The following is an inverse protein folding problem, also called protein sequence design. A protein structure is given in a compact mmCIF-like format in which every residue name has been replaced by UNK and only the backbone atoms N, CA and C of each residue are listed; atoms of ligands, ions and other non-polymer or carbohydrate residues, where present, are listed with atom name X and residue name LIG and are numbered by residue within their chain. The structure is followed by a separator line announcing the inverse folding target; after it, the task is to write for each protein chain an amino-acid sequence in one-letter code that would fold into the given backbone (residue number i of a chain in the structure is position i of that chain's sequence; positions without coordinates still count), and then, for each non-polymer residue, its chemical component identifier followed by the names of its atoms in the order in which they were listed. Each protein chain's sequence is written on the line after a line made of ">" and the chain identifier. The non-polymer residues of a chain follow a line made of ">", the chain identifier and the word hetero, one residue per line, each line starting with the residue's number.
data_IF_640344433420
#
_entry.id   IF_640344433420
#
_cell.length_a   1.000
_cell.length_b   1.000
_cell.length_c   1.000
_cell.angle_alpha   90.00
_cell.angle_beta   90.00
_cell.angle_gamma   90.00
#
_symmetry.space_group_name_H-M   'P 1'
#
loop_
_entity.id
_entity.type
_entity.pdbx_description
1 polymer ?
#
# COMPACT_ATOMS: atom_id res chain seq x y z
N UNK A 1 -4.74 18.16 20.33
CA UNK A 1 -3.50 17.35 19.69
C UNK A 1 -2.15 18.55 19.66
N UNK A 2 -1.46 18.49 20.29
CA UNK A 2 0.11 18.95 20.04
C UNK A 2 0.52 19.39 18.75
N UNK A 3 0.72 20.89 18.60
CA UNK A 3 0.79 20.93 17.38
C UNK A 3 2.26 20.83 17.26
N UNK A 4 2.74 20.36 15.93
CA UNK A 4 4.13 20.60 15.64
C UNK A 4 5.15 21.20 15.92
N UNK A 5 4.47 22.69 15.81
CA UNK A 5 5.31 24.23 16.24
C UNK A 5 5.35 24.27 17.38
N UNK A 6 4.71 23.39 18.60
CA UNK A 6 4.84 23.78 19.70
C UNK A 6 6.26 22.65 20.53
N UNK A 7 6.51 21.55 19.39
CA UNK A 7 7.56 20.89 19.05
C UNK A 7 9.13 21.47 18.86
N UNK A 8 9.03 22.65 18.20
CA UNK A 8 10.03 23.03 17.18
C UNK A 8 10.41 22.08 16.26
N UNK A 9 9.61 21.87 15.34
CA UNK A 9 9.87 20.76 14.18
C UNK A 9 8.87 21.35 13.03
N UNK A 10 9.41 21.66 11.98
CA UNK A 10 8.76 21.55 10.50
C UNK A 10 7.44 21.17 10.56
N UNK A 11 6.21 21.92 9.86
CA UNK A 11 5.22 21.26 9.84
C UNK A 11 4.48 21.93 8.12
N UNK A 12 3.73 21.16 7.61
CA UNK A 12 2.97 21.20 6.54
C UNK A 12 1.25 21.57 6.73
N UNK A 13 1.00 21.15 8.25
CA UNK A 13 -0.05 21.87 9.12
C UNK A 13 -0.95 22.87 8.19
N UNK A 14 -2.07 22.92 8.08
CA UNK A 14 -3.23 24.28 7.41
C UNK A 14 -2.29 24.47 5.55
N UNK A 15 -1.36 23.73 4.93
CA UNK A 15 -1.15 24.54 3.85
C UNK A 15 -1.75 24.32 2.73
N UNK A 16 -2.88 22.90 3.18
CA UNK A 16 -3.85 22.88 2.12
C UNK A 16 -5.49 23.47 2.96
N UNK A 17 -5.27 23.82 3.59
CA UNK A 17 -6.54 24.07 4.23
C UNK A 17 -6.49 23.13 5.43
N UNK A 18 -7.93 23.44 6.76
CA UNK A 18 -7.91 23.34 7.79
C UNK A 18 -8.37 21.20 7.94
N UNK A 19 -9.02 21.37 6.72
CA UNK A 19 -10.28 19.80 6.66
C UNK A 19 -8.89 18.90 5.44
N UNK A 20 -7.78 19.13 4.63
CA UNK A 20 -7.14 18.40 4.46
C UNK A 20 -6.72 17.10 4.92
N UNK A 21 -6.88 16.30 4.14
CA UNK A 21 -6.83 14.69 4.96
C UNK A 21 -5.55 13.71 3.41
N UNK A 22 -4.78 14.93 2.69
CA UNK A 22 -4.33 13.79 2.03
C UNK A 22 -2.76 14.57 1.89
N UNK A 23 -2.29 15.49 2.47
CA UNK A 23 -1.34 15.96 2.85
C UNK A 23 -0.39 16.40 1.97
N UNK A 24 0.93 15.91 1.61
CA UNK A 24 1.93 15.57 0.51
C UNK A 24 1.42 15.32 -0.72
N UNK A 25 0.61 14.57 -0.56
CA UNK A 25 -0.21 14.11 -2.11
C UNK A 25 -0.83 15.29 -2.96
N UNK A 26 -1.36 16.05 -2.37
CA UNK A 26 -1.92 17.39 -3.13
C UNK A 26 -0.61 17.88 -3.89
N UNK A 27 0.44 17.49 -3.76
CA UNK A 27 2.01 18.00 -4.49
C UNK A 27 1.60 17.23 -6.10
N UNK A 28 1.27 16.03 -6.39
CA UNK A 28 0.82 15.15 -7.09
C UNK A 28 -0.66 16.29 -8.20
N UNK A 29 -0.13 16.29 -9.34
CA UNK A 29 -1.20 17.00 -10.05
C UNK A 29 -0.93 16.16 -11.48
N UNK A 30 -1.86 16.73 -12.38
CA UNK A 30 -2.15 16.09 -13.50
C UNK A 30 -1.05 16.35 -14.68
N UNK A 31 -0.39 17.31 -14.23
CA UNK A 31 1.13 17.39 -15.20
C UNK A 31 1.85 16.83 -14.95
N UNK A 32 2.40 16.20 -13.76
CA UNK A 32 3.29 15.15 -13.31
C UNK A 32 2.87 13.87 -13.75
N UNK A 33 1.30 13.41 -13.73
CA UNK A 33 1.26 12.71 -14.78
C UNK A 33 1.39 12.22 -15.76
N UNK A 34 1.27 13.17 -16.58
CA UNK A 34 1.59 13.32 -18.35
C UNK A 34 3.13 13.31 -18.62
N UNK A 35 3.58 14.14 -17.35
CA UNK A 35 5.22 14.39 -18.03
C UNK A 35 5.96 12.41 -17.15
N UNK A 36 5.47 11.93 -16.52
CA UNK A 36 5.27 10.72 -16.45
C UNK A 36 5.17 9.69 -17.31
N UNK A 37 4.16 10.06 -17.78
CA UNK A 37 3.27 8.54 -18.85
C UNK A 37 4.95 8.99 -19.96
N UNK A 38 4.96 10.30 -20.71
CA UNK A 38 5.39 10.80 -21.56
C UNK A 38 7.11 9.99 -21.82
N UNK A 39 7.49 10.01 -20.28
CA UNK A 39 9.06 9.22 -20.13
C UNK A 39 9.03 7.17 -20.98
N UNK A 40 7.66 6.89 -20.98
CA UNK A 40 7.46 5.58 -21.86
C UNK A 40 7.60 5.18 -22.73
N UNK A 41 9.36 5.00 -23.13
CA UNK A 41 9.24 5.26 -24.86
C UNK A 41 9.72 3.55 -24.76
N UNK A 42 10.26 2.45 -24.09
CA UNK A 42 10.29 1.02 -24.33
C UNK A 42 9.36 0.10 -23.85
N UNK A 43 8.16 0.36 -23.25
CA UNK A 43 7.55 -0.21 -22.65
C UNK A 43 7.68 -1.28 -21.72
N UNK A 44 9.16 -1.21 -20.97
CA UNK A 44 9.99 -2.33 -20.25
C UNK A 44 9.15 -2.00 -18.99
N UNK A 45 8.53 -2.87 -18.40
CA UNK A 45 7.98 -3.29 -17.18
C UNK A 45 9.15 -3.74 -15.99
N UNK A 46 9.20 -2.97 -14.80
CA UNK A 46 10.02 -3.84 -13.62
C UNK A 46 9.45 -3.51 -12.15
N UNK A 47 9.17 -4.65 -11.93
CA UNK A 47 8.16 -5.01 -10.28
C UNK A 47 9.17 -4.81 -9.14
N UNK A 48 8.54 -3.60 -8.37
CA UNK A 48 8.98 -3.05 -7.23
C UNK A 48 8.68 -3.89 -6.05
N UNK A 49 7.94 -4.51 -6.27
CA UNK A 49 7.30 -5.44 -5.09
C UNK A 49 7.96 -6.56 -4.51
N UNK A 50 7.90 -6.54 -3.34
CA UNK A 50 8.60 -8.05 -3.03
C UNK A 50 7.50 -9.12 -3.24
N UNK A 51 7.76 -10.38 -2.86
CA UNK A 51 6.94 -11.37 -3.16
C UNK A 51 5.97 -11.33 -2.10
N UNK A 52 4.54 -12.04 -1.88
CA UNK A 52 3.38 -11.68 -0.98
C UNK A 52 3.44 -13.23 -0.57
N UNK A 53 4.34 -13.98 0.54
CA UNK A 53 4.10 -15.03 0.85
C UNK A 53 5.20 -15.25 2.49
N UNK A 54 4.63 -16.41 3.03
CA UNK A 54 4.84 -16.88 4.23
C UNK A 54 5.99 -16.28 4.42
N UNK A 55 7.56 -16.50 3.46
CA UNK A 55 9.01 -16.25 3.28
C UNK A 55 9.19 -15.14 3.00
N UNK A 56 8.10 -14.17 2.64
CA UNK A 56 8.53 -12.65 2.09
C UNK A 56 9.39 -11.86 3.53
N UNK A 57 9.37 -10.86 3.00
CA UNK A 57 10.16 -9.95 4.10
C UNK A 57 9.37 -9.69 4.59
N UNK A 58 9.20 -9.47 6.31
CA UNK A 58 8.43 -9.18 6.92
C UNK A 58 9.17 -8.64 8.55
N UNK A 59 8.34 -7.55 9.24
CA UNK A 59 9.40 -7.13 10.51
C UNK A 59 8.98 -8.34 11.44
N UNK A 60 9.81 -8.84 12.03
CA UNK A 60 9.68 -10.16 13.29
C UNK A 60 8.66 -9.71 14.01
N UNK A 61 7.91 -8.69 14.54
CA UNK A 61 6.92 -8.74 15.55
C UNK A 61 5.89 -8.63 14.92
N UNK A 62 5.29 -8.99 13.72
CA UNK A 62 4.39 -9.31 12.74
C UNK A 62 4.38 -10.76 12.15
N UNK A 63 3.25 -10.83 11.79
CA UNK A 63 2.56 -12.30 11.80
C UNK A 63 2.93 -12.69 10.08
N UNK A 64 3.83 -13.82 9.50
CA UNK A 64 4.05 -14.07 8.33
C UNK A 64 2.73 -13.62 7.61
N UNK A 65 2.44 -13.41 6.04
CA UNK A 65 1.92 -13.54 5.28
C UNK A 65 0.93 -15.04 5.38
N UNK A 66 -0.14 -14.94 5.15
CA UNK A 66 -1.01 -16.60 5.18
C UNK A 66 -1.70 -16.47 4.33
N UNK A 67 -1.47 -17.40 3.21
CA UNK A 67 -1.76 -17.57 1.57
C UNK A 67 -2.52 -19.20 1.57
N UNK A 68 -3.16 -19.14 1.87
CA UNK A 68 -4.13 -20.44 1.18
C UNK A 68 -4.87 -20.47 0.52
N UNK A 69 -4.77 -21.57 -0.70
CA UNK A 69 -5.31 -21.88 -1.75
C UNK A 69 -6.00 -23.18 -1.80
N UNK A 70 -7.40 -23.15 -2.22
CA UNK A 70 -7.99 -24.01 -2.13
C UNK A 70 -8.35 -24.58 -3.30
N UNK A 71 -8.73 -25.89 -3.84
CA UNK A 71 -9.29 -26.37 -5.14
C UNK A 71 -10.56 -27.52 -4.63
N UNK A 72 -11.26 -27.07 -5.90
CA UNK A 72 -12.62 -27.76 -5.83
C UNK A 72 -13.16 -28.60 -7.00
N UNK A 73 -13.32 -29.60 -7.25
CA UNK A 73 -14.46 -30.06 -8.53
C UNK A 73 -16.15 -28.69 -8.64
N UNK A 74 -16.19 -28.06 -9.81
CA UNK A 74 -17.33 -27.70 -9.98
C UNK A 74 -18.45 -28.61 -10.25
N UNK A 75 -19.48 -27.78 -9.88
CA UNK A 75 -20.77 -28.59 -9.81
C UNK A 75 -21.29 -28.25 -11.54
N UNK A 76 -20.43 -28.25 -12.58
CA UNK A 76 -20.67 -28.68 -14.02
C UNK A 76 -20.68 -29.95 -14.41
N UNK A 77 -20.46 -31.49 -13.95
CA UNK A 77 -20.78 -32.38 -14.05
C UNK A 77 -19.82 -32.88 -15.70
N UNK A 78 -18.57 -31.81 -15.97
CA UNK A 78 -17.68 -31.98 -16.76
C UNK A 78 -16.50 -31.99 -15.95
N UNK A 79 -16.07 -32.38 -14.69
CA UNK A 79 -15.06 -32.48 -14.11
C UNK A 79 -14.06 -31.33 -14.40
N UNK A 80 -14.34 -29.80 -14.38
CA UNK A 80 -14.11 -28.66 -14.17
C UNK A 80 -13.72 -28.52 -12.72
N UNK A 81 -12.85 -27.82 -12.96
CA UNK A 81 -11.73 -27.56 -11.70
C UNK A 81 -11.79 -26.31 -11.27
N UNK A 82 -12.25 -25.66 -10.04
CA UNK A 82 -11.98 -24.27 -9.70
C UNK A 82 -11.26 -24.35 -8.48
N UNK A 83 -9.91 -23.18 -8.58
CA UNK A 83 -8.87 -23.31 -7.45
C UNK A 83 -9.47 -21.50 -6.93
N UNK A 84 -9.36 -21.26 -5.60
CA UNK A 84 -9.29 -20.14 -4.73
C UNK A 84 -8.62 -20.02 -3.47
N UNK A 85 -8.23 -18.04 -3.46
CA UNK A 85 -7.71 -18.52 -2.48
C UNK A 85 -7.80 -17.57 -1.09
N UNK A 86 -7.45 -17.56 -0.24
CA UNK A 86 -7.63 -16.41 0.90
C UNK A 86 -6.09 -15.78 1.15
N UNK A 87 -5.82 -14.59 1.00
CA UNK A 87 -4.88 -14.25 1.95
C UNK A 87 -5.28 -13.20 3.07
N UNK A 88 -4.74 -13.55 4.41
CA UNK A 88 -4.21 -12.58 5.50
C UNK A 88 -2.91 -11.93 5.70
N UNK A 89 -3.00 -10.99 5.65
CA UNK A 89 -1.85 -10.13 5.64
C UNK A 89 -1.74 -8.74 6.67
N UNK A 90 -0.70 -8.28 7.39
CA UNK A 90 -0.70 -7.19 8.11
C UNK A 90 -0.47 -6.31 6.51
N UNK A 91 -1.22 -4.88 6.87
CA UNK A 91 -1.33 -4.08 5.72
C UNK A 91 0.06 -2.88 5.80
N UNK A 92 0.79 -4.01 6.38
CA UNK A 92 2.44 -3.41 6.60
C UNK A 92 3.67 -4.37 6.11
N UNK A 93 3.17 -5.69 5.54
CA UNK A 93 3.73 -6.64 5.81
C UNK A 93 4.48 -7.21 4.45
N UNK A 94 4.25 -6.38 3.76
CA UNK A 94 5.64 -6.81 2.45
C UNK A 94 5.62 -5.17 1.66
N UNK A 95 5.72 -5.04 0.22
CA UNK A 95 5.97 -3.74 -0.36
C UNK A 95 4.41 -2.61 0.20
N UNK A 96 4.93 -1.54 0.38
CA UNK A 96 3.39 -0.81 1.32
C UNK A 96 3.23 0.28 0.79
N UNK A 97 2.86 1.59 1.54
CA UNK A 97 2.94 3.16 1.89
C UNK A 97 1.98 3.22 3.11
N UNK A 98 3.43 3.64 4.00
CA UNK A 98 2.19 3.81 4.99
C UNK A 98 0.96 5.12 5.00
N UNK A 99 -0.18 5.28 4.88
CA UNK A 99 -1.16 6.28 5.33
C UNK A 99 -0.75 7.38 6.15
N UNK A 100 -1.08 8.64 6.32
CA UNK A 100 -0.63 9.64 7.36
C UNK A 100 -0.93 9.07 8.95
N UNK A 101 -2.46 8.40 8.77
CA UNK A 101 -2.34 8.41 10.51
C UNK A 101 -2.33 6.34 10.97
N UNK A 102 -0.96 5.98 10.04
CA UNK A 102 -0.32 4.79 10.56
C UNK A 102 0.48 5.28 11.77
N UNK A 103 1.15 6.37 12.50
CA UNK A 103 1.77 6.61 13.26
C UNK A 103 1.88 8.05 13.46
N UNK A 104 1.09 8.84 14.80
CA UNK A 104 0.81 9.67 15.10
C UNK A 104 1.11 10.08 16.45
N UNK A 105 1.73 11.22 16.92
CA UNK A 105 2.02 11.34 18.61
C UNK A 105 0.26 11.91 18.81
N UNK A 106 0.15 11.60 20.04
CA UNK A 106 -1.46 11.34 20.12
C UNK A 106 -1.45 12.60 21.36
N UNK A 107 -2.46 13.15 22.74
CA UNK A 107 -2.44 13.67 23.10
C UNK A 107 -1.74 13.46 24.81
#
# INVERSE_FOLDING_TARGET
>A
MIRPEERGAPSNWGRWGADDQRGTANLLRDVHVAQAAARVTRGKVYPLNAPVSPDGPNLPTRRPTWHVVTTRERVSGNNDMSADDVIMMHTHGTTHIDALCHIYVGD
#
